data_IF_681581335498
#
_entry.id   IF_681581335498
#
_cell.length_a   1.000
_cell.length_b   1.000
_cell.length_c   1.000
_cell.angle_alpha   90.00
_cell.angle_beta   90.00
_cell.angle_gamma   90.00
#
_symmetry.space_group_name_H-M   'P 1'
#
loop_
_entity.id
_entity.type
_entity.pdbx_description
1 polymer ?
#
# COMPACT_ATOMS: atom_id res chain seq x y z
N UNK A 1 -62.65 17.13 71.90
CA UNK A 1 -62.50 17.85 70.82
C UNK A 1 -60.93 17.97 70.11
N UNK A 2 -60.90 16.87 69.07
CA UNK A 2 -61.28 17.23 67.47
C UNK A 2 -60.27 18.21 66.97
N UNK A 3 -59.36 17.55 66.57
CA UNK A 3 -58.46 18.74 65.26
C UNK A 3 -57.79 17.94 64.49
N UNK A 4 -57.83 17.68 63.43
CA UNK A 4 -56.92 17.10 62.52
C UNK A 4 -56.54 18.27 61.51
N UNK A 5 -54.98 17.76 61.47
CA UNK A 5 -54.00 18.53 60.54
C UNK A 5 -53.18 17.80 60.12
N UNK A 6 -53.18 16.57 58.90
CA UNK A 6 -52.83 16.59 57.90
C UNK A 6 -51.51 17.06 57.32
N UNK A 7 -50.46 16.15 56.60
CA UNK A 7 -49.44 16.08 56.67
C UNK A 7 -48.40 16.47 55.65
N UNK A 8 -47.07 16.48 55.23
CA UNK A 8 -46.65 16.90 54.34
C UNK A 8 -45.16 15.98 54.55
N UNK A 9 -45.30 14.71 54.10
CA UNK A 9 -44.49 13.77 53.48
C UNK A 9 -43.30 14.63 52.50
N UNK A 10 -42.08 14.57 53.01
CA UNK A 10 -40.71 15.64 52.44
C UNK A 10 -40.23 14.60 51.77
N UNK A 11 -40.69 13.92 50.43
CA UNK A 11 -40.16 13.68 49.50
C UNK A 11 -38.66 14.50 49.27
N UNK A 12 -37.51 14.11 49.88
CA UNK A 12 -35.97 14.73 49.13
C UNK A 12 -36.03 13.83 47.87
N UNK A 13 -36.33 14.06 47.11
CA UNK A 13 -35.89 13.56 45.65
C UNK A 13 -34.44 14.05 45.35
N UNK A 14 -33.39 13.44 45.53
CA UNK A 14 -31.99 13.47 45.49
C UNK A 14 -31.89 13.02 43.33
N UNK A 15 -31.59 14.61 43.52
CA UNK A 15 -31.53 14.39 41.91
C UNK A 15 -30.24 13.87 41.81
N UNK A 16 -29.61 12.71 41.94
CA UNK A 16 -28.71 12.33 41.04
C UNK A 16 -28.32 12.59 40.04
N UNK A 17 -27.78 13.92 39.63
CA UNK A 17 -27.01 14.49 38.46
C UNK A 17 -25.82 13.27 38.35
N UNK A 18 -25.93 12.78 37.34
CA UNK A 18 -24.60 12.16 36.64
C UNK A 18 -24.06 13.15 36.40
N UNK A 19 -22.49 12.79 37.20
CA UNK A 19 -21.53 13.95 36.96
C UNK A 19 -21.08 13.20 35.45
N UNK A 20 -21.49 13.85 34.30
CA UNK A 20 -20.73 13.42 32.98
C UNK A 20 -19.45 13.85 32.94
N UNK A 21 -18.59 12.41 32.82
CA UNK A 21 -17.18 12.43 32.77
C UNK A 21 -16.53 12.28 31.82
N UNK A 22 -15.96 13.91 31.16
CA UNK A 22 -15.63 13.45 29.69
C UNK A 22 -14.30 13.31 29.70
N UNK A 23 -14.05 12.18 28.69
CA UNK A 23 -12.34 12.25 28.54
C UNK A 23 -11.42 12.03 27.08
N UNK A 24 -10.14 13.31 27.72
CA UNK A 24 -9.50 13.79 26.70
C UNK A 24 -8.98 12.30 25.78
N UNK A 25 -9.39 12.87 24.43
CA UNK A 25 -8.36 11.64 23.20
C UNK A 25 -6.87 11.97 23.42
N UNK A 26 -6.39 11.23 23.00
CA UNK A 26 -5.05 11.31 22.60
C UNK A 26 -4.65 12.24 21.27
N UNK A 27 -5.80 12.52 20.86
CA UNK A 27 -5.32 13.26 18.83
C UNK A 27 -6.56 14.05 19.02
N UNK A 28 -6.78 15.03 18.19
CA UNK A 28 -7.53 16.26 17.39
C UNK A 28 -7.06 16.31 16.31
N UNK A 29 -8.05 16.60 14.97
CA UNK A 29 -7.63 17.35 14.33
C UNK A 29 -8.39 18.58 14.08
N UNK A 30 -7.59 20.16 14.11
CA UNK A 30 -8.12 21.21 13.52
C UNK A 30 -7.83 21.97 12.62
N UNK A 31 -8.92 22.99 12.25
CA UNK A 31 -8.94 23.61 10.99
C UNK A 31 -8.46 25.14 11.47
N UNK A 32 -9.59 25.39 12.49
CA UNK A 32 -8.80 27.51 13.27
C UNK A 32 -7.75 26.66 14.49
N UNK A 33 -7.44 27.82 14.24
CA UNK A 33 -6.31 28.71 15.32
C UNK A 33 -6.64 28.26 16.85
N UNK A 34 -8.19 28.86 16.66
CA UNK A 34 -8.55 28.82 18.42
C UNK A 34 -9.47 27.56 18.64
N UNK A 35 -9.17 26.61 19.15
CA UNK A 35 -9.74 25.55 20.32
C UNK A 35 -10.92 25.95 20.97
N UNK A 36 -11.98 25.68 21.01
CA UNK A 36 -12.82 25.42 21.50
C UNK A 36 -13.40 24.12 22.40
N UNK A 37 -13.73 24.42 23.62
CA UNK A 37 -14.88 23.29 24.30
C UNK A 37 -15.39 22.41 23.50
N UNK A 38 -16.49 22.89 23.31
CA UNK A 38 -17.58 22.04 22.06
C UNK A 38 -16.33 21.95 20.93
N UNK A 39 -15.43 22.45 20.21
CA UNK A 39 -14.38 21.42 19.51
C UNK A 39 -14.38 20.26 19.46
N UNK A 40 -14.35 20.49 21.08
CA UNK A 40 -13.45 18.58 21.14
C UNK A 40 -15.00 17.80 21.86
N UNK A 41 -15.72 18.54 22.60
CA UNK A 41 -16.81 17.76 23.15
C UNK A 41 -18.16 18.49 22.54
N UNK A 42 -18.68 18.51 21.91
CA UNK A 42 -20.08 19.00 21.25
C UNK A 42 -21.29 19.24 22.17
N UNK A 43 -21.44 18.24 23.23
CA UNK A 43 -22.31 18.29 24.04
C UNK A 43 -22.51 19.11 25.24
N UNK A 44 -21.16 19.81 25.28
CA UNK A 44 -21.24 20.68 26.81
C UNK A 44 -22.15 21.67 26.38
N UNK A 45 -22.40 22.21 27.83
CA UNK A 45 -23.46 23.26 27.71
C UNK A 45 -23.03 24.65 27.23
N UNK A 46 -21.24 24.71 27.64
CA UNK A 46 -21.15 25.93 27.72
C UNK A 46 -19.84 25.68 26.38
N UNK A 47 -19.56 27.12 25.69
CA UNK A 47 -18.33 26.88 24.96
C UNK A 47 -17.28 28.26 25.18
N UNK A 48 -16.24 27.81 25.56
CA UNK A 48 -15.43 28.94 25.81
C UNK A 48 -14.01 28.23 25.22
N UNK A 49 -12.76 29.44 24.97
CA UNK A 49 -11.46 28.85 24.58
C UNK A 49 -10.46 28.05 25.41
N UNK A 50 -9.97 27.23 24.67
CA UNK A 50 -8.74 26.35 25.30
C UNK A 50 -7.48 26.73 25.13
N UNK A 51 -7.58 27.31 24.06
CA UNK A 51 -5.87 27.38 23.21
C UNK A 51 -5.84 28.16 21.80
N UNK A 52 -4.88 28.58 21.88
CA UNK A 52 -4.96 29.27 20.28
C UNK A 52 -3.16 28.57 19.69
N UNK A 53 -3.63 27.88 18.58
CA UNK A 53 -2.46 27.18 18.42
C UNK A 53 -1.71 28.33 16.92
N UNK A 54 -0.39 28.28 17.47
CA UNK A 54 0.20 28.88 16.39
C UNK A 54 -0.22 28.49 15.09
N UNK A 55 -0.12 29.65 14.25
CA UNK A 55 -0.55 29.60 12.35
C UNK A 55 0.49 29.09 11.73
N UNK A 56 1.64 29.06 11.82
CA UNK A 56 2.48 28.02 11.12
C UNK A 56 2.46 27.02 11.84
N UNK A 57 1.48 26.23 12.79
CA UNK A 57 2.18 24.67 13.25
C UNK A 57 0.58 23.73 12.29
N UNK A 58 1.77 22.70 11.97
CA UNK A 58 0.98 21.54 11.56
C UNK A 58 0.23 20.47 12.32
N UNK A 59 1.34 20.41 13.52
CA UNK A 59 1.24 19.83 14.78
C UNK A 59 1.42 20.84 15.65
N UNK A 60 0.56 20.50 17.10
CA UNK A 60 0.97 21.02 18.18
C UNK A 60 0.49 19.97 19.16
N UNK A 61 1.57 20.15 20.40
CA UNK A 61 1.07 19.29 21.52
C UNK A 61 0.98 20.05 23.03
N UNK A 62 0.08 19.44 23.81
CA UNK A 62 -0.09 20.11 24.87
C UNK A 62 -0.08 18.75 26.05
N UNK A 63 0.23 19.25 27.07
CA UNK A 63 0.21 17.89 28.26
C UNK A 63 -1.39 18.18 28.71
N UNK A 64 -2.13 16.86 28.62
CA UNK A 64 -3.43 16.45 29.09
C UNK A 64 -3.81 17.45 30.61
N UNK A 65 -2.97 17.20 31.80
CA UNK A 65 -2.78 18.29 32.78
C UNK A 65 -2.97 19.06 32.56
N UNK A 66 -2.43 19.87 31.43
CA UNK A 66 -2.74 21.78 31.10
C UNK A 66 -4.12 21.53 30.60
N UNK A 67 -4.19 21.04 29.59
CA UNK A 67 -5.94 21.00 29.20
C UNK A 67 -7.03 20.52 30.37
N UNK A 68 -6.68 19.41 30.97
CA UNK A 68 -7.53 19.35 32.44
C UNK A 68 -8.20 20.37 32.96
N UNK A 69 -7.04 21.30 33.44
CA UNK A 69 -6.67 22.31 34.40
C UNK A 69 -7.63 23.68 33.75
N UNK A 70 -7.73 23.66 32.37
CA UNK A 70 -8.77 25.08 31.46
C UNK A 70 -10.36 24.50 31.75
N UNK A 71 -10.77 23.20 31.55
CA UNK A 71 -11.99 22.82 32.09
C UNK A 71 -12.47 22.43 33.24
N UNK A 72 -11.72 22.74 34.22
CA UNK A 72 -11.65 22.23 35.70
C UNK A 72 -12.15 23.76 36.18
N UNK A 73 -11.59 24.92 35.24
CA UNK A 73 -11.72 26.09 35.66
C UNK A 73 -13.26 26.81 35.43
N UNK A 74 -13.98 25.93 34.64
CA UNK A 74 -15.10 26.05 34.34
C UNK A 74 -16.19 24.81 34.58
N UNK A 75 -15.49 24.24 35.89
CA UNK A 75 -15.97 23.44 36.75
C UNK A 75 -16.34 22.07 35.64
N UNK A 76 -15.51 21.48 34.96
CA UNK A 76 -16.03 20.22 33.77
C UNK A 76 -14.51 18.99 34.65
N UNK A 77 -15.40 18.17 35.23
CA UNK A 77 -14.42 17.14 35.43
C UNK A 77 -13.89 16.19 34.15
N UNK A 78 -12.50 16.14 34.07
CA UNK A 78 -12.14 15.68 32.34
C UNK A 78 -11.26 14.47 33.30
N UNK A 79 -10.74 13.08 32.62
CA UNK A 79 -9.70 12.36 32.26
C UNK A 79 -9.37 12.50 30.86
N UNK A 80 -8.18 11.79 30.86
CA UNK A 80 -7.41 11.86 29.59
C UNK A 80 -6.94 10.07 29.33
N UNK A 81 -6.74 9.88 27.87
CA UNK A 81 -6.21 8.46 27.85
C UNK A 81 -4.60 8.79 27.81
N UNK A 82 -4.15 9.82 27.56
CA UNK A 82 -2.39 9.87 27.58
C UNK A 82 -2.31 11.06 27.98
N UNK A 83 -0.93 11.41 28.60
CA UNK A 83 -0.08 12.12 29.49
C UNK A 83 -0.29 13.50 28.66
N UNK A 84 -0.11 13.29 26.83
CA UNK A 84 0.07 14.22 25.99
C UNK A 84 -1.21 13.81 24.97
N UNK A 85 -1.82 14.96 24.92
CA UNK A 85 -2.88 15.37 23.25
C UNK A 85 -2.16 16.57 22.26
N UNK A 86 -2.22 15.63 21.32
CA UNK A 86 -1.77 16.37 20.03
C UNK A 86 -2.83 16.91 19.68
N UNK A 87 -2.54 17.64 19.03
CA UNK A 87 -3.55 18.90 17.75
C UNK A 87 -2.57 18.34 16.61
N UNK A 88 -3.81 17.33 15.47
CA UNK A 88 -3.53 18.11 14.10
C UNK A 88 -3.85 19.10 13.07
N UNK A 89 -3.20 19.48 12.17
CA UNK A 89 -4.03 20.62 11.43
C UNK A 89 -4.77 19.33 10.45
N UNK A 90 -6.05 19.90 10.58
CA UNK A 90 -7.07 19.32 9.18
C UNK A 90 -6.59 19.65 7.76
N UNK A 91 -6.83 18.62 6.96
CA UNK A 91 -6.64 19.30 5.83
C UNK A 91 -7.96 19.65 5.29
N UNK A 92 -7.65 21.62 4.87
CA UNK A 92 -8.50 21.96 4.32
C UNK A 92 -8.54 22.09 2.66
N UNK A 93 -9.41 21.47 1.78
CA UNK A 93 -9.28 21.35 0.68
C UNK A 93 -9.71 19.39 0.25
N UNK A 94 -10.09 19.56 -1.13
CA UNK A 94 -11.20 18.33 -1.38
C UNK A 94 -9.49 17.32 -2.02
N UNK A 95 -9.40 16.16 -0.99
CA UNK A 95 -8.30 15.58 -0.91
C UNK A 95 -8.12 14.32 -1.59
N UNK A 96 -9.62 14.08 -1.79
CA UNK A 96 -9.99 12.90 -2.96
C UNK A 96 -9.34 12.64 -4.18
N UNK A 97 -9.46 13.78 -4.69
CA UNK A 97 -8.36 13.70 -6.09
C UNK A 97 -7.03 13.30 -5.90
N UNK A 98 -6.77 13.76 -5.02
CA UNK A 98 -5.17 13.44 -4.66
C UNK A 98 -4.34 11.94 -4.25
N UNK A 99 -5.39 11.41 -3.73
CA UNK A 99 -5.78 10.50 -2.97
C UNK A 99 -6.61 9.26 -4.36
N UNK A 100 -7.35 9.43 -5.32
CA UNK A 100 -7.60 8.75 -6.50
C UNK A 100 -6.09 8.92 -7.39
N UNK A 101 -5.71 10.00 -7.37
CA UNK A 101 -4.53 10.16 -8.07
C UNK A 101 -3.60 8.67 -7.90
N UNK A 102 -3.31 8.83 -6.65
CA UNK A 102 -2.40 7.93 -6.27
C UNK A 102 -2.30 6.51 -6.34
N UNK A 103 -3.96 6.49 -5.97
CA UNK A 103 -4.59 4.97 -6.27
C UNK A 103 -4.21 4.09 -7.74
N UNK A 104 -4.91 5.21 -8.32
CA UNK A 104 -4.60 4.77 -9.99
C UNK A 104 -3.03 4.32 -10.06
N UNK A 105 -2.04 5.22 -9.35
CA UNK A 105 -0.84 4.56 -9.53
C UNK A 105 -0.19 3.46 -9.58
N UNK A 106 -0.68 3.00 -7.94
CA UNK A 106 -0.60 1.37 -7.32
C UNK A 106 -1.16 0.87 -8.13
N UNK A 107 -3.05 1.08 -8.20
CA UNK A 107 -3.32 -0.07 -8.94
C UNK A 107 -2.62 -0.52 -10.34
N UNK A 108 -2.15 0.66 -11.53
CA UNK A 108 -1.50 0.19 -12.61
C UNK A 108 -0.71 -0.29 -12.07
N UNK A 109 0.45 0.21 -11.42
CA UNK A 109 1.78 -0.72 -10.98
C UNK A 109 1.86 -1.87 -11.01
N UNK A 110 0.66 -2.63 -10.05
CA UNK A 110 0.48 -3.56 -9.38
C UNK A 110 -0.77 -4.35 -10.12
N UNK A 111 -1.25 -4.35 -10.91
CA UNK A 111 -2.35 -4.59 -11.67
C UNK A 111 -2.11 -6.43 -11.91
N UNK A 112 -0.75 -6.33 -11.66
CA UNK A 112 -0.73 -7.87 -12.37
C UNK A 112 -0.36 -9.04 -11.22
N UNK A 113 -0.53 -8.47 -9.94
CA UNK A 113 -0.27 -9.05 -8.73
C UNK A 113 -1.47 -8.26 -7.74
N UNK A 114 -2.71 -8.02 -8.48
CA UNK A 114 -4.14 -7.86 -8.11
C UNK A 114 -4.02 -7.51 -6.43
N UNK A 115 -3.33 -5.95 -7.12
CA UNK A 115 -2.95 -5.32 -5.44
C UNK A 115 -4.70 -4.73 -4.96
N UNK A 116 -5.10 -4.73 -4.13
CA UNK A 116 -6.42 -4.14 -3.47
C UNK A 116 -6.20 -3.02 -2.41
N UNK A 117 -6.60 -1.90 -2.71
CA UNK A 117 -6.40 -0.59 -1.53
C UNK A 117 -7.17 -0.70 -0.78
N UNK A 118 -7.38 -0.77 0.67
CA UNK A 118 -7.99 -0.75 1.75
C UNK A 118 -8.46 0.54 2.28
N UNK A 119 -7.55 1.21 2.38
CA UNK A 119 -7.45 2.93 2.63
C UNK A 119 -5.88 3.47 1.79
N UNK A 120 -5.99 4.81 1.61
CA UNK A 120 -5.25 5.64 1.56
C UNK A 120 -5.27 6.42 2.17
N UNK A 121 -4.60 7.38 4.03
CA UNK A 121 -4.32 8.24 4.56
C UNK A 121 -3.10 9.03 3.77
N UNK A 122 -3.97 10.18 3.71
CA UNK A 122 -2.82 11.70 3.66
C UNK A 122 -2.88 12.35 4.78
N UNK A 123 -1.62 12.73 5.27
CA UNK A 123 -1.03 13.93 6.48
C UNK A 123 -0.48 14.90 5.71
N UNK A 124 -1.08 16.63 6.15
CA UNK A 124 -0.39 17.76 5.29
C UNK A 124 0.80 18.05 5.88
N UNK A 125 2.41 18.09 5.72
CA UNK A 125 3.00 18.50 6.41
C UNK A 125 3.31 20.43 6.28
N UNK A 126 2.75 20.92 5.27
CA UNK A 126 3.22 21.90 5.09
C UNK A 126 1.95 22.70 5.50
N UNK A 127 1.95 23.93 6.44
CA UNK A 127 0.68 24.10 7.73
C UNK A 127 0.05 25.34 6.60
N UNK A 128 0.07 24.95 4.96
CA UNK A 128 -0.90 26.40 4.31
C UNK A 128 -2.47 25.51 3.82
N UNK A 129 -2.95 26.36 4.22
CA UNK A 129 -4.51 25.63 3.48
C UNK A 129 -4.29 26.29 1.86
N UNK A 130 -4.96 25.40 0.98
CA UNK A 130 -4.61 25.44 -0.30
C UNK A 130 -6.03 24.97 -0.51
N UNK A 131 -6.88 25.47 -2.09
CA UNK A 131 -7.67 25.00 -2.78
C UNK A 131 -7.21 24.25 -3.58
N UNK A 132 -7.78 22.71 -3.53
CA UNK A 132 -8.06 21.21 -4.56
C UNK A 132 -7.87 21.85 -5.65
N UNK A 133 -9.20 22.31 -6.52
CA UNK A 133 -8.79 23.82 -7.62
C UNK A 133 -7.71 24.20 -8.04
N UNK A 134 -6.76 24.61 -7.51
CA UNK A 134 -5.17 25.14 -7.80
C UNK A 134 -4.05 24.46 -8.14
N UNK A 135 -4.38 22.92 -8.08
CA UNK A 135 -3.42 21.60 -7.85
C UNK A 135 -3.13 22.01 -9.51
N UNK A 136 -1.55 22.02 -9.98
CA UNK A 136 -1.41 22.40 -11.06
C UNK A 136 -0.32 20.77 -11.38
N UNK A 137 -0.01 20.16 -10.24
CA UNK A 137 0.99 19.17 -10.37
C UNK A 137 0.86 18.39 -9.20
N UNK A 138 0.92 16.55 -8.83
CA UNK A 138 1.06 15.99 -7.86
C UNK A 138 2.23 15.36 -8.51
N UNK A 139 3.87 15.38 -7.74
CA UNK A 139 4.78 14.77 -7.48
C UNK A 139 5.11 13.68 -7.04
N UNK A 140 4.61 12.75 -7.28
CA UNK A 140 4.43 10.78 -6.96
C UNK A 140 5.70 10.34 -7.58
N UNK A 141 6.94 10.39 -6.82
CA UNK A 141 8.30 9.89 -7.79
C UNK A 141 7.91 8.53 -7.29
N UNK A 142 8.01 7.32 -8.50
CA UNK A 142 7.60 5.93 -9.17
C UNK A 142 8.78 5.53 -7.79
N UNK A 143 9.71 5.70 -7.06
CA UNK A 143 9.68 5.16 -5.86
C UNK A 143 9.27 4.95 -4.67
N UNK A 144 8.32 5.96 -4.76
CA UNK A 144 7.24 5.60 -3.57
C UNK A 144 5.89 4.37 -3.87
N UNK A 145 5.92 4.55 -5.16
CA UNK A 145 5.14 3.18 -5.29
C UNK A 145 5.62 1.77 -4.44
N UNK A 146 7.41 1.90 -3.90
CA UNK A 146 7.98 0.66 -3.59
C UNK A 146 7.65 0.49 -2.10
N UNK A 147 6.85 1.34 -1.20
CA UNK A 147 6.73 1.41 -0.22
C UNK A 147 5.46 1.59 0.12
N UNK A 148 5.04 1.30 1.15
CA UNK A 148 3.26 1.49 1.76
C UNK A 148 3.30 3.14 2.09
N UNK A 149 4.45 3.69 2.57
CA UNK A 149 4.59 5.12 3.39
C UNK A 149 5.76 6.07 2.55
N UNK A 150 5.59 7.35 2.55
CA UNK A 150 6.70 8.05 2.06
C UNK A 150 6.01 9.51 1.95
N UNK A 151 6.42 10.44 1.94
CA UNK A 151 6.42 11.78 1.33
C UNK A 151 6.64 12.54 -0.18
N UNK A 152 5.46 13.38 -0.64
CA UNK A 152 5.32 13.94 -1.98
C UNK A 152 5.09 14.92 -1.87
N UNK A 153 5.44 15.86 -2.85
CA UNK A 153 5.15 17.17 -2.95
C UNK A 153 3.64 17.61 -3.88
N UNK A 154 2.82 18.31 -3.52
CA UNK A 154 1.95 19.00 -4.63
C UNK A 154 1.98 20.19 -5.32
N UNK A 155 2.26 20.85 -6.23
CA UNK A 155 2.57 22.18 -6.72
C UNK A 155 0.97 22.71 -7.21
N UNK A 156 1.07 23.96 -6.05
CA UNK A 156 -0.44 24.60 -6.55
C UNK A 156 -0.29 25.80 -6.90
N UNK A 157 -0.75 26.84 -7.45
CA UNK A 157 -1.05 28.00 -8.16
C UNK A 157 -1.84 28.90 -6.85
N UNK A 158 -0.75 29.54 -6.49
CA UNK A 158 -1.05 30.68 -5.33
C UNK A 158 -0.86 32.11 -5.51
N UNK A 159 -1.43 32.76 -5.90
CA UNK A 159 -1.70 34.58 -6.67
C UNK A 159 -0.41 34.39 -7.48
N UNK A 160 -0.92 33.75 -8.41
CA UNK A 160 0.15 33.78 -9.69
C UNK A 160 1.88 33.19 -9.15
N UNK A 161 2.17 32.54 -8.44
CA UNK A 161 3.22 31.90 -7.80
C UNK A 161 2.85 30.28 -7.70
N UNK A 162 3.79 29.22 -7.82
CA UNK A 162 4.12 28.24 -7.72
C UNK A 162 4.41 27.74 -6.10
N UNK A 163 3.77 27.07 -5.38
CA UNK A 163 4.12 26.83 -3.68
C UNK A 163 3.92 25.38 -3.69
N UNK A 164 4.80 24.64 -3.17
CA UNK A 164 4.90 23.07 -3.16
C UNK A 164 4.33 23.02 -1.56
N UNK A 165 3.08 22.16 -1.81
CA UNK A 165 2.49 21.56 -0.47
C UNK A 165 2.96 20.01 -0.12
N UNK A 166 3.20 19.74 0.73
CA UNK A 166 4.56 18.27 1.02
C UNK A 166 2.79 17.70 2.14
N UNK A 167 3.03 16.63 1.41
CA UNK A 167 2.01 15.63 2.59
C UNK A 167 3.03 14.09 2.33
N UNK A 168 2.19 13.39 4.00
CA UNK A 168 2.74 12.25 4.03
C UNK A 168 1.63 11.25 3.62
N UNK A 169 1.93 10.13 2.56
CA UNK A 169 1.04 9.05 2.82
C UNK A 169 1.47 7.65 3.88
N UNK A 170 -0.02 7.38 3.56
CA UNK A 170 -0.02 5.48 4.50
C UNK A 170 -1.06 5.00 3.26
N UNK A 171 -0.62 3.88 3.22
CA UNK A 171 -0.96 2.97 1.97
C UNK A 171 -1.78 1.88 2.62
N UNK A 172 -2.83 1.43 3.08
CA UNK A 172 -3.34 -0.16 3.09
C UNK A 172 -3.96 -0.88 2.83
N UNK A 173 -2.61 -1.69 2.10
CA UNK A 173 -3.21 -2.32 0.81
C UNK A 173 -2.45 -3.98 1.14
N UNK A 174 -3.51 -5.01 0.63
CA UNK A 174 -2.72 -6.33 0.23
C UNK A 174 -2.69 -6.52 -1.40
N UNK A 175 -2.39 -7.63 -1.69
CA UNK A 175 -2.04 -8.13 -2.71
C UNK A 175 -1.29 -9.34 -3.14
N UNK A 176 -1.34 -9.83 -4.17
CA UNK A 176 -1.18 -11.50 -4.81
C UNK A 176 0.30 -11.86 -4.92
N UNK A 177 0.72 -12.61 -3.96
CA UNK A 177 2.07 -13.60 -3.99
C UNK A 177 1.71 -14.98 -3.93
N UNK A 178 2.98 -15.42 -4.75
CA UNK A 178 3.16 -16.31 -4.90
C UNK A 178 4.29 -17.52 -3.69
N UNK A 179 3.72 -18.40 -3.00
CA UNK A 179 4.60 -18.50 -1.54
C UNK A 179 4.62 -20.45 -2.18
N UNK A 180 5.62 -20.81 -1.63
CA UNK A 180 6.33 -21.98 -2.00
C UNK A 180 5.34 -23.42 -0.99
N UNK A 181 4.88 -24.03 -1.36
CA UNK A 181 4.45 -25.28 -0.49
C UNK A 181 5.53 -26.09 0.00
N UNK A 182 6.11 -26.27 -0.50
CA UNK A 182 7.86 -27.36 -0.45
C UNK A 182 8.89 -27.06 -1.25
N UNK A 183 10.01 -27.50 -0.25
CA UNK A 183 11.23 -27.33 -1.21
C UNK A 183 11.40 -27.56 -2.97
N UNK A 184 11.62 -26.70 -3.62
CA UNK A 184 12.07 -26.86 -4.87
C UNK A 184 13.57 -26.07 -5.04
N UNK A 185 13.87 -27.32 -5.47
CA UNK A 185 15.55 -27.84 -6.57
C UNK A 185 15.81 -26.39 -7.39
N UNK A 186 17.33 -26.06 -7.34
CA UNK A 186 17.20 -25.31 -8.53
C UNK A 186 17.18 -25.52 -9.93
N UNK A 187 16.27 -25.01 -10.53
CA UNK A 187 16.31 -25.28 -11.91
C UNK A 187 15.23 -25.73 -12.31
N UNK A 188 14.21 -26.50 -11.37
CA UNK A 188 12.64 -27.04 -11.08
C UNK A 188 11.35 -26.05 -11.68
N UNK A 189 10.65 -26.04 -12.33
CA UNK A 189 9.87 -25.05 -12.51
C UNK A 189 8.70 -25.34 -11.79
N UNK A 190 8.17 -23.77 -11.73
CA UNK A 190 6.96 -23.65 -10.37
C UNK A 190 5.51 -24.11 -11.42
N UNK A 191 5.29 -24.82 -10.47
CA UNK A 191 3.62 -25.16 -10.38
C UNK A 191 3.01 -24.91 -9.43
N UNK A 192 1.50 -25.32 -10.47
CA UNK A 192 0.44 -24.83 -9.18
C UNK A 192 0.28 -26.48 -7.99
N UNK A 193 0.96 -27.31 -8.53
CA UNK A 193 1.63 -28.54 -6.85
C UNK A 193 3.14 -28.06 -6.03
N UNK A 194 3.57 -26.58 -6.54
CA UNK A 194 4.67 -26.53 -5.60
C UNK A 194 4.56 -25.60 -4.78
N UNK A 195 3.57 -24.18 -5.49
CA UNK A 195 3.15 -23.20 -4.81
C UNK A 195 1.77 -22.84 -4.79
N UNK A 196 1.54 -21.76 -3.80
CA UNK A 196 0.24 -21.60 -3.40
C UNK A 196 -0.12 -19.95 -3.95
N UNK A 197 -0.62 -19.55 -3.85
CA UNK A 197 -1.51 -18.06 -4.39
C UNK A 197 -1.79 -17.46 -2.70
N UNK A 198 -1.42 -16.53 -2.62
CA UNK A 198 -1.91 -15.71 -1.05
C UNK A 198 -1.83 -14.52 -1.27
N UNK A 199 -2.72 -14.30 -0.25
CA UNK A 199 -3.15 -12.53 -0.22
C UNK A 199 -2.06 -11.96 0.56
N UNK A 200 -1.23 -11.04 0.57
CA UNK A 200 0.10 -10.49 1.47
C UNK A 200 -0.50 -9.20 1.57
N UNK A 201 -0.09 -8.50 2.45
CA UNK A 201 0.17 -6.97 3.15
C UNK A 201 1.20 -6.16 1.89
N UNK A 202 0.95 -5.12 1.49
CA UNK A 202 1.38 -4.22 0.84
C UNK A 202 2.60 -3.38 2.17
N UNK A 203 3.95 -4.05 2.43
CA UNK A 203 5.21 -2.96 3.48
C UNK A 203 6.05 -2.47 2.21
N UNK A 204 7.22 -3.28 2.11
CA UNK A 204 8.20 -2.65 1.46
C UNK A 204 8.50 -3.78 0.28
N UNK A 205 8.19 -3.57 -1.21
CA UNK A 205 8.57 -4.51 -2.18
C UNK A 205 9.86 -4.10 -3.23
N UNK A 206 10.67 -4.97 -1.83
CA UNK A 206 12.03 -5.10 -2.78
C UNK A 206 12.78 -5.34 -4.10
N UNK A 207 12.03 -6.22 -4.53
CA UNK A 207 11.74 -7.32 -5.72
C UNK A 207 10.48 -7.55 -6.55
N UNK A 208 10.84 -7.59 -7.35
CA UNK A 208 9.48 -7.43 -8.28
C UNK A 208 8.53 -9.00 -7.96
N UNK A 209 7.64 -8.84 -7.58
CA UNK A 209 6.92 -10.64 -7.03
C UNK A 209 6.57 -11.41 -9.03
N UNK A 210 6.78 -12.97 -8.01
CA UNK A 210 6.37 -13.44 -9.66
C UNK A 210 4.89 -13.57 -9.87
N UNK A 211 4.61 -13.77 -11.11
CA UNK A 211 3.03 -13.78 -11.59
C UNK A 211 2.29 -14.66 -11.93
N UNK A 212 0.95 -14.34 -11.40
CA UNK A 212 0.18 -15.96 -11.62
C UNK A 212 0.16 -16.45 -13.15
N UNK A 213 0.22 -15.62 -14.15
CA UNK A 213 0.48 -15.77 -15.33
C UNK A 213 1.77 -16.86 -16.32
N UNK A 214 2.58 -16.57 -14.96
CA UNK A 214 4.03 -17.32 -15.16
C UNK A 214 4.23 -19.06 -14.77
N UNK A 215 3.35 -19.25 -13.63
CA UNK A 215 3.06 -20.54 -13.52
C UNK A 215 3.04 -21.33 -14.67
N UNK A 216 4.23 -22.34 -14.52
CA UNK A 216 4.35 -23.71 -15.61
C UNK A 216 5.34 -22.92 -16.76
N UNK A 217 5.97 -21.48 -16.65
CA UNK A 217 6.32 -20.93 -17.55
C UNK A 217 8.50 -20.34 -17.02
N UNK A 218 8.15 -20.09 -15.90
CA UNK A 218 9.77 -20.03 -14.86
C UNK A 218 9.86 -21.34 -14.17
N UNK A 219 11.08 -20.97 -13.54
CA UNK A 219 11.90 -21.99 -12.72
C UNK A 219 12.43 -21.71 -11.38
N UNK A 220 13.07 -21.87 -10.36
CA UNK A 220 13.68 -21.44 -9.60
C UNK A 220 15.25 -21.34 -10.30
N UNK A 221 15.80 -20.16 -9.41
CA UNK A 221 17.46 -20.29 -10.21
C UNK A 221 18.18 -21.12 -8.87
N UNK A 222 17.87 -21.11 -8.16
CA UNK A 222 18.54 -21.62 -7.30
C UNK A 222 17.60 -22.66 -5.91
N UNK A 223 17.96 -23.72 -4.96
CA UNK A 223 17.05 -24.25 -4.34
C UNK A 223 16.35 -22.99 -3.02
N UNK A 224 15.19 -23.11 -3.49
CA UNK A 224 14.00 -22.51 -2.79
C UNK A 224 13.52 -23.37 -1.44
N UNK A 225 13.62 -22.91 -0.24
CA UNK A 225 12.55 -23.68 1.19
C UNK A 225 11.41 -23.27 0.48
N UNK A 226 10.90 -24.27 1.63
CA UNK A 226 9.06 -24.52 2.05
C UNK A 226 8.77 -22.70 2.58
N UNK A 227 7.63 -22.12 2.37
CA UNK A 227 6.88 -20.60 2.99
C UNK A 227 7.85 -19.86 2.43
N UNK A 228 7.99 -19.56 1.21
CA UNK A 228 8.96 -18.66 0.81
C UNK A 228 8.20 -17.70 -0.19
N UNK A 229 8.10 -16.53 -0.17
CA UNK A 229 7.65 -15.78 -1.36
C UNK A 229 8.54 -15.66 -1.91
N UNK A 230 8.02 -16.26 -3.67
CA UNK A 230 8.85 -15.90 -5.01
C UNK A 230 9.02 -14.59 -5.92
N UNK A 231 9.76 -13.89 -5.90
CA UNK A 231 10.41 -12.63 -6.63
C UNK A 231 11.14 -13.23 -7.79
N UNK A 232 10.92 -12.42 -8.78
CA UNK A 232 11.82 -12.70 -9.80
C UNK A 232 12.68 -12.74 -10.08
N UNK A 233 13.80 -12.09 -9.21
CA UNK A 233 15.31 -12.08 -8.90
C UNK A 233 15.69 -13.86 -8.65
N UNK A 234 14.92 -14.56 -8.23
CA UNK A 234 14.77 -15.91 -7.96
C UNK A 234 14.29 -16.65 -8.82
N UNK A 235 13.69 -16.44 -10.12
CA UNK A 235 13.58 -16.87 -11.25
C UNK A 235 14.47 -16.83 -12.22
N UNK A 236 14.49 -18.08 -13.15
CA UNK A 236 14.76 -18.46 -14.64
C UNK A 236 13.81 -18.78 -15.77
N UNK A 237 13.68 -18.54 -16.88
CA UNK A 237 12.92 -19.00 -18.24
C UNK A 237 13.32 -20.58 -17.83
N UNK A 238 11.24 -21.02 -17.61
CA UNK A 238 11.47 -22.53 -17.71
C UNK A 238 12.53 -23.16 -19.38
N UNK A 239 13.50 -24.32 -18.82
CA UNK A 239 13.87 -25.21 -19.81
C UNK A 239 13.15 -25.92 -20.38
N UNK A 240 12.70 -25.69 -21.89
CA UNK A 240 12.03 -26.55 -22.26
C UNK A 240 12.73 -27.95 -23.27
N UNK A 241 14.14 -27.11 -23.64
CA UNK A 241 15.35 -28.15 -24.74
C UNK A 241 16.39 -28.40 -23.60
N UNK A 242 16.61 -29.52 -23.56
CA UNK A 242 18.17 -30.07 -22.49
C UNK A 242 19.28 -30.56 -24.12
N UNK A 243 20.56 -30.20 -23.24
CA UNK A 243 21.57 -30.77 -24.05
C UNK A 243 20.89 -32.48 -24.50
N UNK A 244 21.04 -32.22 -25.87
CA UNK A 244 21.15 -33.71 -26.30
C UNK A 244 19.77 -34.37 -26.51
N UNK A 245 18.63 -33.39 -26.35
CA UNK A 245 17.64 -33.80 -27.04
C UNK A 245 17.44 -33.24 -28.25
N UNK A 246 16.78 -34.22 -28.89
CA UNK A 246 16.33 -34.23 -30.18
C UNK A 246 14.95 -33.19 -30.76
N UNK A 247 15.56 -32.35 -31.62
CA UNK A 247 14.44 -31.03 -31.38
C UNK A 247 13.96 -31.09 -33.01
N UNK A 248 12.52 -31.20 -33.36
CA UNK A 248 12.55 -30.46 -34.85
C UNK A 248 12.84 -29.05 -35.14
N UNK A 249 13.62 -28.57 -36.11
CA UNK A 249 13.62 -27.64 -36.81
C UNK A 249 12.80 -26.99 -38.16
N UNK A 250 12.29 -26.15 -38.01
CA UNK A 250 12.18 -25.27 -39.31
C UNK A 250 12.30 -24.23 -40.11
N UNK A 251 12.69 -24.52 -41.21
CA UNK A 251 13.23 -23.49 -42.47
C UNK A 251 12.11 -22.87 -43.06
N UNK A 252 11.67 -21.78 -43.45
CA UNK A 252 10.59 -21.28 -44.41
C UNK A 252 11.47 -20.32 -45.66
N UNK A 253 11.75 -21.28 -46.59
CA UNK A 253 12.19 -20.29 -47.82
C UNK A 253 11.20 -20.25 -49.08
N UNK A 254 10.71 -19.07 -49.96
CA UNK A 254 9.89 -19.28 -50.68
C UNK A 254 8.38 -19.50 -50.48
N UNK A 255 8.36 -19.84 -49.16
CA UNK A 255 6.36 -20.78 -49.15
C UNK A 255 6.72 -21.68 -49.12
N UNK A 256 7.72 -22.94 -49.09
CA UNK A 256 8.40 -23.37 -48.50
C UNK A 256 8.74 -23.55 -47.05
N UNK A 257 8.23 -25.29 -46.44
CA UNK A 257 8.72 -25.38 -45.05
C UNK A 257 9.57 -26.67 -45.44
N UNK A 258 10.73 -26.79 -44.56
CA UNK A 258 11.18 -27.65 -44.49
C UNK A 258 11.93 -28.27 -42.94
N UNK A 259 11.06 -29.48 -42.64
CA UNK A 259 11.97 -29.62 -41.52
C UNK A 259 12.74 -30.50 -41.54
N UNK A 260 13.99 -30.46 -40.44
CA UNK A 260 15.22 -31.11 -39.96
C UNK A 260 14.83 -32.00 -38.39
N UNK A 261 15.74 -32.86 -38.13
CA UNK A 261 16.09 -33.66 -36.54
C UNK A 261 17.21 -32.76 -36.17
N UNK A 262 17.41 -32.14 -35.32
CA UNK A 262 18.86 -32.03 -34.77
C UNK A 262 18.65 -32.53 -33.21
N UNK A 263 20.23 -32.84 -32.73
CA UNK A 263 20.47 -32.56 -31.16
C UNK A 263 20.81 -31.52 -30.95
N UNK A 264 20.24 -31.16 -30.26
CA UNK A 264 20.66 -29.86 -28.97
C UNK A 264 21.75 -30.02 -28.35
N UNK A 265 22.70 -28.73 -28.06
CA UNK A 265 23.92 -29.24 -27.83
C UNK A 265 24.28 -27.97 -26.59
N UNK A 266 23.41 -27.38 -26.19
CA UNK A 266 23.04 -26.88 -25.06
C UNK A 266 21.58 -26.71 -24.35
N UNK A 267 21.18 -26.81 -23.21
CA UNK A 267 19.67 -26.69 -22.77
C UNK A 267 19.80 -24.82 -23.43
N UNK A 268 17.98 -24.77 -23.77
CA UNK A 268 17.19 -23.56 -23.65
C UNK A 268 16.13 -23.61 -23.57
N UNK A 269 15.65 -22.31 -22.89
CA UNK A 269 14.26 -21.70 -22.69
C UNK A 269 13.60 -21.43 -23.75
N UNK A 270 12.28 -20.85 -24.05
CA UNK A 270 11.60 -20.59 -25.28
C UNK A 270 12.01 -19.21 -25.66
N UNK A 271 12.17 -18.82 -26.83
CA UNK A 271 13.36 -17.54 -27.30
C UNK A 271 15.06 -17.78 -27.38
N UNK A 272 15.31 -18.86 -26.60
CA UNK A 272 16.95 -18.75 -26.52
C UNK A 272 17.08 -19.56 -28.05
N UNK A 273 18.56 -18.50 -28.46
CA UNK A 273 19.26 -19.05 -29.46
C UNK A 273 20.33 -20.30 -28.92
N UNK A 274 20.19 -21.32 -28.94
CA UNK A 274 21.28 -22.74 -28.66
C UNK A 274 21.94 -23.26 -30.35
N UNK A 275 23.03 -23.78 -29.93
CA UNK A 275 23.47 -24.96 -30.96
C UNK A 275 22.96 -26.10 -31.07
N UNK A 276 22.71 -26.57 -32.29
CA UNK A 276 22.09 -28.32 -32.50
C UNK A 276 22.93 -28.27 -33.53
N UNK A 277 23.51 -29.89 -33.71
CA UNK A 277 23.91 -30.85 -34.69
C UNK A 277 23.39 -31.67 -34.98
N UNK A 278 23.33 -31.58 -36.63
CA UNK A 278 22.93 -32.56 -37.24
C UNK A 278 23.00 -33.98 -36.76
N UNK A 279 21.74 -34.52 -37.13
CA UNK A 279 22.51 -36.43 -36.66
C UNK A 279 22.69 -37.11 -37.47
N UNK A 280 23.01 -36.29 -38.40
CA UNK A 280 24.31 -37.33 -39.71
C UNK A 280 25.25 -35.98 -40.19
N UNK A 281 26.44 -36.11 -39.88
CA UNK A 281 27.61 -35.42 -40.33
C UNK A 281 27.94 -34.53 -38.85
N UNK A 282 28.72 -33.59 -38.91
CA UNK A 282 29.34 -32.82 -37.74
C UNK A 282 29.02 -31.26 -37.62
N UNK A 283 27.85 -30.87 -39.04
CA UNK A 283 27.74 -29.21 -39.05
C UNK A 283 26.56 -29.26 -37.86
N UNK A 284 26.54 -27.85 -37.53
CA UNK A 284 26.13 -27.48 -36.27
C UNK A 284 25.43 -25.94 -36.43
N UNK A 285 24.05 -25.92 -36.00
CA UNK A 285 23.31 -25.02 -36.53
C UNK A 285 23.06 -24.40 -35.59
N UNK A 286 22.53 -22.60 -35.66
CA UNK A 286 21.55 -22.12 -34.56
C UNK A 286 20.42 -22.10 -34.92
N UNK A 287 19.95 -22.06 -33.52
CA UNK A 287 18.14 -22.86 -33.39
C UNK A 287 17.81 -22.05 -32.19
N UNK A 288 16.85 -21.24 -32.78
CA UNK A 288 16.09 -20.06 -31.99
C UNK A 288 14.77 -21.17 -31.21
N UNK A 289 14.72 -21.61 -30.05
CA UNK A 289 13.76 -22.28 -29.70
C UNK A 289 12.31 -21.66 -29.69
N UNK A 290 11.06 -22.47 -29.88
CA UNK A 290 9.91 -21.83 -29.99
C UNK A 290 9.07 -22.98 -29.09
N UNK A 291 9.41 -23.78 -28.88
CA UNK A 291 8.68 -24.62 -27.95
C UNK A 291 9.26 -25.66 -27.69
N UNK A 292 8.41 -26.63 -26.45
CA UNK A 292 9.32 -27.62 -26.36
C UNK A 292 9.82 -28.70 -27.31
N UNK A 293 10.73 -29.24 -27.63
CA UNK A 293 11.70 -30.03 -28.58
C UNK A 293 11.10 -29.52 -30.14
N UNK A 294 11.23 -27.97 -30.07
CA UNK A 294 11.06 -27.04 -31.81
C UNK A 294 11.41 -26.30 -31.70
N UNK A 295 12.25 -25.98 -32.58
CA UNK A 295 12.81 -25.01 -33.26
C UNK A 295 13.09 -23.97 -34.26
N UNK A 296 13.08 -22.80 -34.80
CA UNK A 296 13.44 -22.06 -36.40
C UNK A 296 15.00 -21.90 -35.95
N UNK A 297 15.20 -22.53 -37.38
CA UNK A 297 16.83 -21.89 -37.89
C UNK A 297 17.21 -20.67 -38.00
N UNK A 298 18.02 -19.96 -37.76
CA UNK A 298 18.24 -18.62 -37.85
C UNK A 298 19.60 -18.48 -38.48
#
# INVERSE_FOLDING_TARGET
MLQRILGIFLFFGITLYGLEYFVLEEEYSFSENKIYAKTLFPQLDHNFLLLEIPTNSSNFQIKSSQLIALFEKEGIQMGAKSSVVTFKKGIKGDIEGIKNYIAGLFLQEYKKNNIKIRSIELEQITPTDFNSNAIREIDFHSKLLKRKEGTFDVVIEENGRNKKVFFKYNLDATLEGMVTIDEISGGQTITYQNIRVVEIPFDKIGSELMRSDEIGKVAVRSYTPKEVLVTHDRLVAKRVVKKGDKIVVSVQEEGVVLEFVLEALKNGAIGDVIRAKALEGKKTYQVKVIDEGRGILQ
#
